data_IF_974998589574
#
_entry.id   IF_974998589574
#
_cell.length_a   1.000
_cell.length_b   1.000
_cell.length_c   1.000
_cell.angle_alpha   90.00
_cell.angle_beta   90.00
_cell.angle_gamma   90.00
#
_symmetry.space_group_name_H-M   'P 1'
#
loop_
_entity.id
_entity.type
_entity.pdbx_description
1 polymer ?
#
# COMPACT_ATOMS: atom_id res chain seq x y z
N UNK A 1 15.32 -9.45 14.30
CA UNK A 1 14.76 -10.32 14.17
C UNK A 1 14.28 -11.14 15.20
N UNK A 2 13.47 -11.39 16.27
CA UNK A 2 13.26 -11.90 17.52
C UNK A 2 13.71 -13.37 17.15
N UNK A 3 15.05 -13.69 17.78
CA UNK A 3 15.48 -14.75 18.09
C UNK A 3 14.41 -16.21 18.74
N UNK A 4 14.14 -17.58 18.06
CA UNK A 4 13.40 -18.10 19.41
C UNK A 4 14.03 -18.79 20.07
N UNK A 5 13.82 -19.30 21.09
CA UNK A 5 14.35 -20.36 22.05
C UNK A 5 14.47 -21.34 21.85
N UNK A 6 14.74 -21.51 20.30
CA UNK A 6 15.25 -22.52 19.49
C UNK A 6 16.94 -22.47 19.08
N UNK A 7 16.80 -20.90 18.30
CA UNK A 7 17.32 -20.51 17.35
C UNK A 7 18.59 -19.82 18.63
N UNK A 8 18.47 -19.35 19.61
CA UNK A 8 19.27 -18.93 20.73
C UNK A 8 20.25 -20.16 21.60
N UNK A 9 19.69 -21.34 21.03
CA UNK A 9 20.55 -22.78 21.91
C UNK A 9 21.36 -22.64 20.81
N UNK A 10 21.52 -22.55 19.64
CA UNK A 10 22.55 -23.28 18.11
C UNK A 10 23.58 -22.21 18.24
N UNK A 11 23.69 -20.85 18.97
CA UNK A 11 24.49 -19.85 18.98
C UNK A 11 25.58 -20.14 19.63
N UNK A 12 27.15 -20.01 19.12
CA UNK A 12 28.03 -20.15 20.16
C UNK A 12 28.34 -19.02 20.73
N UNK A 13 28.87 -19.47 22.08
CA UNK A 13 29.05 -18.18 22.42
C UNK A 13 29.62 -16.70 22.29
N UNK A 14 30.69 -16.68 21.23
CA UNK A 14 30.73 -16.03 20.70
C UNK A 14 30.35 -14.83 19.76
N UNK A 15 28.90 -16.09 19.13
CA UNK A 15 27.52 -15.18 18.24
C UNK A 15 26.77 -14.71 19.23
N UNK A 16 26.86 -15.00 20.61
CA UNK A 16 25.86 -14.69 21.81
C UNK A 16 26.52 -13.36 22.18
N UNK A 17 27.51 -13.15 22.50
CA UNK A 17 28.52 -11.72 22.99
C UNK A 17 27.60 -10.77 22.08
N UNK A 18 28.27 -11.11 20.74
CA UNK A 18 28.27 -10.35 19.56
C UNK A 18 26.53 -9.75 19.57
N UNK A 19 25.71 -10.57 19.42
CA UNK A 19 24.36 -10.25 19.56
C UNK A 19 23.76 -9.68 20.64
N UNK A 20 24.21 -9.48 21.83
CA UNK A 20 24.39 -9.20 22.92
C UNK A 20 24.76 -7.42 22.72
N UNK A 21 25.93 -7.16 22.36
CA UNK A 21 26.89 -6.02 21.70
C UNK A 21 25.71 -5.64 20.84
N UNK A 22 25.13 -5.86 20.18
CA UNK A 22 24.61 -5.15 19.05
C UNK A 22 22.87 -4.79 19.46
N UNK A 23 22.48 -5.78 20.31
CA UNK A 23 21.00 -5.34 21.36
C UNK A 23 21.51 -3.88 22.17
N UNK A 24 22.50 -3.91 22.78
CA UNK A 24 23.43 -2.80 23.97
C UNK A 24 23.24 -1.62 22.88
N UNK A 25 23.70 -1.64 21.32
CA UNK A 25 23.84 -0.38 20.54
C UNK A 25 22.52 -0.29 20.47
N UNK A 26 21.68 -1.14 19.70
CA UNK A 26 20.39 -0.48 19.21
C UNK A 26 19.53 -0.08 20.22
N UNK A 27 19.47 -0.74 21.97
CA UNK A 27 18.82 0.25 22.93
C UNK A 27 19.50 1.46 23.30
N UNK A 28 20.58 1.51 23.48
CA UNK A 28 21.44 2.82 23.37
C UNK A 28 21.09 4.02 22.38
N UNK A 29 21.09 3.61 21.27
CA UNK A 29 20.39 4.20 20.57
C UNK A 29 19.19 4.51 20.85
N UNK A 30 18.05 3.58 21.14
CA UNK A 30 16.84 4.13 21.11
C UNK A 30 16.64 5.36 22.45
N UNK A 31 17.38 4.83 23.45
CA UNK A 31 17.10 5.53 24.61
C UNK A 31 17.88 7.04 24.37
N UNK A 32 18.60 7.20 23.59
CA UNK A 32 19.36 8.76 22.87
C UNK A 32 18.43 9.10 21.91
N UNK A 33 17.91 8.39 21.10
CA UNK A 33 16.57 9.03 20.13
C UNK A 33 15.50 9.62 21.03
N UNK A 34 15.78 10.59 21.33
CA UNK A 34 14.73 11.54 22.23
C UNK A 34 13.90 12.21 21.44
N UNK A 35 12.88 11.70 20.96
CA UNK A 35 11.46 12.06 20.15
C UNK A 35 11.10 12.33 22.08
N UNK A 36 11.54 13.39 22.44
CA UNK A 36 10.92 14.55 23.64
C UNK A 36 9.99 14.77 22.99
N UNK A 37 8.86 14.64 22.65
CA UNK A 37 7.80 15.68 21.94
C UNK A 37 7.77 17.08 23.30
N UNK A 38 8.04 17.79 23.12
CA UNK A 38 8.46 18.90 24.27
C UNK A 38 7.13 19.43 24.32
N UNK A 39 5.92 18.92 23.49
CA UNK A 39 4.76 19.56 23.43
C UNK A 39 3.70 18.76 22.65
N UNK A 40 2.79 18.75 23.40
CA UNK A 40 1.81 17.24 23.30
C UNK A 40 1.40 17.96 21.08
N UNK A 41 0.99 16.77 20.74
CA UNK A 41 1.10 16.90 18.68
C UNK A 41 -0.40 17.18 19.16
N UNK A 42 -0.90 18.13 18.15
CA UNK A 42 -2.17 18.51 17.78
C UNK A 42 -2.76 17.38 17.22
N UNK A 43 -4.19 16.89 16.81
CA UNK A 43 -4.80 15.93 16.02
C UNK A 43 -4.62 15.62 14.78
N UNK A 44 -4.02 16.99 14.09
CA UNK A 44 -3.52 17.02 12.67
C UNK A 44 -2.20 16.66 12.71
N UNK A 45 -1.19 16.47 13.68
CA UNK A 45 0.33 15.99 13.48
C UNK A 45 0.11 14.47 13.85
N UNK A 46 -0.91 14.29 14.52
CA UNK A 46 -1.15 13.05 14.73
C UNK A 46 -1.49 12.38 13.13
N UNK A 47 -2.67 12.45 12.96
CA UNK A 47 -3.25 12.18 11.78
C UNK A 47 -2.16 12.35 10.74
N UNK A 48 -1.35 13.02 10.24
CA UNK A 48 -0.31 12.92 9.23
C UNK A 48 0.80 12.09 9.59
N UNK A 49 0.93 11.74 10.89
CA UNK A 49 2.09 10.48 11.20
C UNK A 49 1.25 9.20 10.91
N UNK A 50 -0.17 9.17 11.19
CA UNK A 50 -0.61 7.89 10.37
C UNK A 50 -0.97 7.55 8.88
N UNK A 51 -1.44 8.88 8.36
CA UNK A 51 -1.62 8.90 7.28
C UNK A 51 -0.19 8.14 5.93
N UNK A 52 1.34 8.90 7.13
CA UNK A 52 2.34 8.29 6.21
C UNK A 52 2.25 6.93 6.27
N UNK A 53 1.80 6.26 7.80
CA UNK A 53 2.18 4.66 7.30
C UNK A 53 0.94 4.19 6.94
N UNK A 54 0.00 4.44 6.30
CA UNK A 54 -1.01 4.37 5.77
C UNK A 54 -0.66 4.55 4.29
N UNK A 55 0.04 4.99 4.02
CA UNK A 55 0.37 5.72 2.33
C UNK A 55 1.47 4.86 1.99
N UNK A 56 2.47 5.48 2.70
CA UNK A 56 3.96 4.54 2.67
C UNK A 56 4.27 3.09 2.64
N UNK A 57 3.94 3.09 4.01
CA UNK A 57 4.47 1.95 4.72
C UNK A 57 3.43 0.44 4.54
N UNK A 58 2.24 0.97 4.97
CA UNK A 58 1.64 -0.42 4.75
C UNK A 58 1.37 -0.93 3.28
N UNK A 59 0.90 -0.75 2.11
CA UNK A 59 0.89 -0.90 0.94
C UNK A 59 1.64 -1.60 0.46
N UNK A 60 3.39 -1.68 0.86
CA UNK A 60 4.51 -2.41 0.58
C UNK A 60 4.34 -3.52 1.37
N UNK A 61 4.31 -3.18 2.74
CA UNK A 61 4.20 -4.07 4.05
C UNK A 61 3.08 -5.33 3.60
N UNK A 62 2.03 -5.00 3.17
CA UNK A 62 1.02 -6.29 2.83
C UNK A 62 1.45 -6.90 1.55
N UNK A 63 1.95 -6.26 0.93
CA UNK A 63 2.58 -7.11 -0.59
C UNK A 63 2.97 -7.75 -0.35
N UNK A 64 4.24 -7.81 0.37
CA UNK A 64 5.21 -9.06 0.90
C UNK A 64 4.62 -9.88 2.21
N UNK A 65 3.60 -9.42 2.68
CA UNK A 65 3.01 -10.38 3.67
C UNK A 65 2.52 -11.42 2.54
N UNK A 66 1.06 -11.31 1.75
CA UNK A 66 0.97 -12.18 0.76
C UNK A 66 1.98 -12.99 0.31
N UNK A 67 3.28 -12.65 -0.36
CA UNK A 67 3.72 -13.29 -1.11
C UNK A 67 4.83 -14.42 -0.16
N UNK A 68 4.90 -14.00 0.90
CA UNK A 68 5.09 -14.65 2.26
C UNK A 68 4.10 -15.89 2.90
N UNK A 69 2.56 -15.40 2.70
CA UNK A 69 1.90 -16.32 3.11
C UNK A 69 1.77 -18.07 2.17
N UNK A 70 1.70 -17.36 0.56
CA UNK A 70 2.16 -17.87 -0.70
C UNK A 70 3.53 -19.15 -0.10
N UNK A 71 4.15 -18.86 -0.14
CA UNK A 71 5.78 -19.35 0.28
C UNK A 71 5.53 -19.92 0.84
N UNK A 72 4.98 -20.00 2.50
CA UNK A 72 5.09 -20.42 3.77
C UNK A 72 3.69 -21.67 3.56
N UNK A 73 2.87 -21.38 2.99
CA UNK A 73 1.56 -22.21 2.46
C UNK A 73 2.41 -23.51 1.69
N UNK A 74 3.11 -23.08 0.47
CA UNK A 74 3.90 -24.22 -0.20
C UNK A 74 5.06 -25.13 0.54
N UNK A 75 5.65 -24.38 1.33
CA UNK A 75 7.15 -25.04 2.20
C UNK A 75 6.23 -25.89 3.26
N UNK A 76 4.97 -25.46 3.95
CA UNK A 76 4.24 -26.61 4.25
C UNK A 76 3.74 -28.09 4.23
N UNK A 77 3.61 -28.04 2.56
CA UNK A 77 3.06 -28.72 1.61
C UNK A 77 0.99 -28.47 1.50
N UNK A 78 1.19 -27.31 2.03
CA UNK A 78 -0.37 -27.27 1.63
C UNK A 78 -0.48 -26.59 0.23
N UNK A 79 -2.06 -26.97 -0.47
CA UNK A 79 -2.76 -27.34 -1.60
C UNK A 79 -2.14 -25.76 -2.25
N UNK A 80 -1.29 -25.06 -2.61
CA UNK A 80 -0.95 -23.87 -3.31
C UNK A 80 -2.63 -22.93 -4.12
N UNK A 81 -3.31 -24.21 -4.92
CA UNK A 81 -4.39 -23.77 -5.70
C UNK A 81 -5.40 -22.50 -4.86
N UNK A 82 -5.40 -23.25 -3.49
CA UNK A 82 -6.17 -22.10 -2.60
C UNK A 82 -5.75 -20.80 -2.77
N UNK A 83 -4.59 -20.30 -2.78
CA UNK A 83 -4.31 -19.26 -2.37
C UNK A 83 -3.51 -18.35 -3.93
N UNK A 84 -4.03 -19.38 -4.63
CA UNK A 84 -4.17 -18.13 -6.50
C UNK A 84 -5.14 -17.29 -6.76
N UNK A 85 -6.43 -17.48 -5.95
CA UNK A 85 -7.60 -16.15 -6.50
C UNK A 85 -7.16 -15.36 -5.15
N UNK A 86 -6.58 -14.09 -5.33
CA UNK A 86 -6.47 -12.85 -4.22
C UNK A 86 -7.84 -12.71 -3.17
N UNK A 87 -8.67 -13.18 -3.90
CA UNK A 87 -9.89 -13.45 -2.86
C UNK A 87 -10.10 -14.18 -1.64
N UNK A 88 -9.58 -15.51 -2.02
CA UNK A 88 -9.53 -16.76 -0.62
C UNK A 88 -8.49 -16.42 0.25
N UNK A 89 -7.66 -15.14 0.17
CA UNK A 89 -6.13 -14.51 1.10
C UNK A 89 -6.72 -14.00 2.44
N UNK A 90 -5.65 -13.75 3.19
CA UNK A 90 -7.06 -12.76 4.84
C UNK A 90 -6.81 -11.41 3.98
N UNK A 91 -8.26 -11.27 4.55
CA UNK A 91 -8.23 -9.58 3.97
C UNK A 91 -7.65 -8.85 5.60
N UNK A 92 -6.59 -8.14 5.39
CA UNK A 92 -5.97 -7.29 6.78
C UNK A 92 -6.89 -5.77 6.27
N UNK A 93 -7.97 -5.25 7.03
CA UNK A 93 -8.20 -3.89 6.99
C UNK A 93 -7.43 -3.26 8.17
N UNK A 94 -7.03 -1.75 7.74
CA UNK A 94 -6.48 -0.94 8.72
C UNK A 94 -7.49 0.12 8.96
N UNK A 95 -7.59 0.89 10.07
CA UNK A 95 -8.29 1.70 10.67
C UNK A 95 -7.51 2.75 11.36
N UNK A 96 -8.22 3.96 11.92
CA UNK A 96 -7.13 5.15 12.73
C UNK A 96 -8.78 5.77 13.43
N UNK A 97 -8.35 5.66 14.45
CA UNK A 97 -9.01 6.46 15.48
C UNK A 97 -9.04 7.95 15.76
N UNK A 98 -8.00 8.63 14.57
CA UNK A 98 -7.05 9.62 15.03
C UNK A 98 -8.43 10.96 14.48
N UNK A 99 -8.66 11.62 14.97
CA UNK A 99 -9.31 12.91 14.40
C UNK A 99 -11.39 12.05 14.30
N UNK A 100 -11.68 10.97 14.61
CA UNK A 100 -12.71 10.52 14.88
C UNK A 100 -13.57 10.05 16.30
N UNK A 101 -12.18 9.58 17.16
CA UNK A 101 -12.30 9.28 18.52
C UNK A 101 -12.81 10.53 19.44
N UNK A 102 -13.92 10.96 20.13
CA UNK A 102 -14.53 12.03 20.72
C UNK A 102 -14.21 11.94 22.25
N UNK A 103 -14.24 10.52 23.09
CA UNK A 103 -14.18 10.44 23.90
C UNK A 103 -13.10 11.27 24.91
N UNK A 104 -13.32 12.01 25.67
CA UNK A 104 -12.11 12.56 26.99
C UNK A 104 -11.27 13.77 26.25
N UNK A 105 -11.37 13.82 24.69
CA UNK A 105 -10.61 14.25 23.57
C UNK A 105 -11.58 15.89 23.27
N UNK A 106 -11.83 17.41 24.03
CA UNK A 106 -12.52 18.52 23.42
C UNK A 106 -11.75 19.08 22.26
N UNK A 107 -10.69 18.63 20.71
CA UNK A 107 -10.37 19.46 20.35
C UNK A 107 -10.68 18.00 19.21
N UNK A 108 -11.32 16.82 19.44
CA UNK A 108 -11.74 16.53 18.35
C UNK A 108 -13.61 16.73 17.72
N UNK A 109 -13.27 17.98 17.55
CA UNK A 109 -15.06 18.17 17.01
C UNK A 109 -15.10 17.83 15.65
N UNK A 110 -16.79 18.10 15.48
CA UNK A 110 -17.27 17.73 13.99
C UNK A 110 -16.75 17.87 12.69
N UNK A 111 -16.27 19.17 12.82
CA UNK A 111 -15.14 19.60 11.57
C UNK A 111 -13.75 18.62 11.82
N UNK A 112 -13.08 18.57 12.57
CA UNK A 112 -12.21 17.85 12.63
C UNK A 112 -12.07 16.64 12.07
N UNK A 113 -13.91 15.85 12.44
CA UNK A 113 -13.91 14.75 11.98
C UNK A 113 -14.12 14.35 10.36
N UNK A 114 -14.50 15.26 9.84
CA UNK A 114 -14.52 15.65 8.63
C UNK A 114 -13.93 15.99 7.97
N UNK A 115 -12.50 16.59 8.16
CA UNK A 115 -11.66 16.90 7.64
C UNK A 115 -10.34 15.51 7.53
N UNK A 116 -10.78 14.97 8.64
CA UNK A 116 -9.97 13.48 8.97
C UNK A 116 -10.34 12.97 8.08
N UNK A 117 -11.51 12.56 7.65
CA UNK A 117 -12.26 11.72 6.26
C UNK A 117 -11.64 11.88 5.49
N UNK A 118 -12.20 13.01 5.15
CA UNK A 118 -11.47 13.61 3.61
C UNK A 118 -9.99 13.80 3.44
N UNK A 119 -9.22 13.78 4.27
CA UNK A 119 -8.11 13.00 4.35
C UNK A 119 -7.30 12.27 4.04
N UNK A 120 -7.81 10.95 5.13
CA UNK A 120 -8.11 9.62 4.58
C UNK A 120 -8.25 9.30 3.19
N UNK A 121 -9.42 9.59 3.16
CA UNK A 121 -10.32 9.19 1.78
C UNK A 121 -9.27 9.76 0.36
N UNK A 122 -8.66 11.16 0.36
CA UNK A 122 -7.87 11.79 0.17
C UNK A 122 -6.58 10.65 -0.78
N UNK A 123 -5.53 10.08 0.64
CA UNK A 123 -4.47 10.10 0.50
C UNK A 123 -4.20 8.03 0.25
N UNK A 124 -5.87 7.45 0.48
CA UNK A 124 -6.35 6.46 -0.29
C UNK A 124 -6.66 6.42 -1.69
N UNK A 125 -6.91 7.60 -1.80
CA UNK A 125 -6.87 7.57 -3.95
C UNK A 125 -5.74 7.74 -4.30
N UNK A 126 -5.09 8.47 -3.67
CA UNK A 126 -3.76 8.12 -4.02
C UNK A 126 -2.71 7.40 -3.84
N UNK A 127 -2.90 6.20 -3.06
CA UNK A 127 -2.18 4.95 -2.91
C UNK A 127 -3.22 4.28 -4.15
N UNK A 128 -4.20 4.54 -4.21
CA UNK A 128 -4.91 3.51 -5.82
C UNK A 128 -4.39 3.97 -7.50
N UNK A 129 -3.93 5.38 -6.76
CA UNK A 129 -3.38 5.80 -8.33
C UNK A 129 -2.39 5.13 -8.48
N UNK A 130 -1.28 5.00 -7.65
CA UNK A 130 -0.04 4.83 -7.36
C UNK A 130 0.01 3.45 -8.18
N UNK A 131 -0.99 2.29 -7.67
CA UNK A 131 -0.84 0.85 -7.17
C UNK A 131 -1.34 0.74 -9.11
N UNK A 132 -2.30 1.65 -9.59
CA UNK A 132 -2.98 1.77 -10.98
C UNK A 132 -1.67 2.09 -11.95
N UNK A 133 -1.03 3.34 -11.44
CA UNK A 133 0.49 3.44 -12.49
C UNK A 133 1.21 2.13 -12.27
N UNK A 134 2.07 1.58 -11.33
CA UNK A 134 2.66 0.05 -11.62
C UNK A 134 2.23 -0.76 -12.15
N UNK A 135 1.04 -0.87 -11.90
CA UNK A 135 -0.30 -2.00 -12.76
C UNK A 135 0.47 -1.67 -13.93
N UNK A 136 0.37 -0.44 -14.89
CA UNK A 136 0.47 0.22 -16.12
C UNK A 136 1.25 -0.07 -16.62
N UNK A 137 2.81 -0.18 -15.94
CA UNK A 137 3.93 -0.36 -16.18
C UNK A 137 4.24 -1.97 -16.12
N UNK A 138 3.40 -2.46 -15.45
CA UNK A 138 3.76 -4.18 -15.58
C UNK A 138 2.75 -4.77 -16.78
N UNK A 139 2.00 -3.84 -17.37
CA UNK A 139 1.28 -4.62 -18.46
C UNK A 139 1.76 -3.80 -20.07
N UNK A 140 2.83 -4.27 -20.62
CA UNK A 140 3.30 -3.75 -22.19
C UNK A 140 2.53 -5.17 -22.60
N UNK A 141 1.47 -5.40 -22.73
CA UNK A 141 1.02 -6.66 -23.67
C UNK A 141 0.29 -6.14 -24.76
N UNK A 142 1.42 -6.35 -26.24
CA UNK A 142 0.95 -5.87 -27.34
C UNK A 142 -0.29 -6.83 -28.02
N UNK A 143 -1.22 -6.21 -28.62
CA UNK A 143 -2.59 -6.89 -29.31
C UNK A 143 -1.64 -7.70 -30.62
N UNK A 144 -0.66 -7.18 -30.91
CA UNK A 144 0.11 -7.69 -32.41
C UNK A 144 0.82 -9.04 -31.48
N UNK A 145 0.64 -9.55 -30.42
CA UNK A 145 1.51 -10.81 -30.02
C UNK A 145 0.06 -11.95 -29.14
N UNK A 146 -0.53 -11.36 -28.90
CA UNK A 146 -1.83 -12.36 -28.74
C UNK A 146 -3.31 -11.55 -28.65
N UNK A 147 -4.25 -12.16 -28.29
CA UNK A 147 -5.75 -11.67 -28.13
C UNK A 147 -6.02 -11.32 -27.24
N UNK A 148 -7.07 -10.56 -27.27
CA UNK A 148 -7.44 -10.52 -25.58
C UNK A 148 -9.27 -9.98 -25.77
N UNK A 149 -9.70 -10.26 -24.39
CA UNK A 149 -11.07 -10.60 -24.47
C UNK A 149 -12.12 -9.19 -24.99
N UNK A 150 -12.99 -9.60 -26.08
CA UNK A 150 -13.74 -9.01 -26.40
C UNK A 150 -14.35 -7.87 -25.59
N UNK A 151 -14.95 -8.04 -24.44
CA UNK A 151 -15.44 -7.40 -23.37
C UNK A 151 -14.14 -6.40 -22.59
N UNK A 152 -13.08 -6.59 -23.04
CA UNK A 152 -12.05 -5.11 -22.84
C UNK A 152 -12.48 -4.61 -24.34
N UNK A 153 -12.20 -4.73 -25.33
CA UNK A 153 -12.42 -3.45 -26.09
C UNK A 153 -13.44 -2.55 -26.36
N UNK A 154 -14.74 -3.72 -25.83
CA UNK A 154 -16.06 -2.94 -25.33
C UNK A 154 -15.71 -1.59 -24.23
N UNK A 155 -15.27 -2.01 -23.11
CA UNK A 155 -14.77 -1.02 -21.94
C UNK A 155 -13.88 0.38 -22.76
N UNK A 156 -12.57 -0.59 -23.33
CA UNK A 156 -11.92 0.78 -24.19
C UNK A 156 -12.95 1.86 -24.89
N UNK A 157 -13.85 0.64 -25.52
CA UNK A 157 -14.91 2.03 -26.61
C UNK A 157 -15.44 2.81 -25.64
N UNK A 158 -15.71 1.95 -24.47
CA UNK A 158 -17.04 3.29 -24.07
C UNK A 158 -15.91 4.45 -22.78
N UNK A 159 -14.42 3.98 -22.47
CA UNK A 159 -14.07 4.77 -22.02
C UNK A 159 -13.80 5.93 -23.08
N UNK A 160 -13.31 5.77 -24.22
CA UNK A 160 -12.64 6.85 -25.23
C UNK A 160 -13.78 7.79 -25.46
N UNK A 161 -15.33 7.08 -25.66
CA UNK A 161 -16.09 7.81 -25.71
C UNK A 161 -16.64 8.86 -24.37
N UNK A 162 -16.21 8.26 -23.16
CA UNK A 162 -16.48 8.91 -21.61
C UNK A 162 -15.24 10.33 -21.99
N UNK A 163 -13.87 9.92 -22.33
CA UNK A 163 -12.77 11.03 -22.08
C UNK A 163 -11.94 11.05 -23.91
N UNK A 164 -12.21 11.76 -24.30
CA UNK A 164 -11.65 11.34 -25.80
C UNK A 164 -10.51 12.12 -26.31
N UNK A 165 -9.94 13.31 -25.22
CA UNK A 165 -8.98 13.72 -25.15
C UNK A 165 -7.54 12.60 -24.18
N UNK A 166 -8.13 12.02 -23.45
CA UNK A 166 -7.10 11.01 -22.73
C UNK A 166 -7.12 9.87 -24.22
N UNK A 167 -8.25 9.66 -24.40
CA UNK A 167 -8.35 8.14 -25.56
C UNK A 167 -6.99 8.62 -26.65
N UNK A 168 -7.17 9.68 -27.30
CA UNK A 168 -6.33 10.47 -27.94
C UNK A 168 -4.72 10.35 -27.22
N UNK A 169 -4.25 10.67 -26.36
CA UNK A 169 -3.12 11.00 -25.63
C UNK A 169 -2.25 9.30 -25.30
N UNK A 170 -3.38 8.03 -25.26
CA UNK A 170 -3.16 6.90 -24.92
C UNK A 170 -2.78 6.14 -26.15
N UNK A 171 -3.75 6.35 -27.61
CA UNK A 171 -3.50 5.93 -28.57
C UNK A 171 -1.96 6.51 -29.36
N UNK A 172 -1.74 7.30 -28.86
CA UNK A 172 -0.31 8.07 -29.17
C UNK A 172 0.49 7.12 -28.83
N UNK A 173 0.48 7.04 -27.57
CA UNK A 173 1.81 6.55 -26.46
C UNK A 173 1.61 4.71 -26.25
N UNK A 174 0.23 4.06 -26.83
CA UNK A 174 0.72 3.08 -26.23
C UNK A 174 -1.02 2.38 -27.38
N UNK A 175 -0.50 2.54 -28.40
CA UNK A 175 -1.35 1.88 -29.86
C UNK A 175 -1.94 0.40 -29.34
N UNK A 176 -1.05 -0.27 -29.44
CA UNK A 176 -1.19 -1.73 -29.29
C UNK A 176 -1.27 -2.64 -27.71
N UNK A 177 -1.60 -1.62 -27.12
CA UNK A 177 -1.31 -2.09 -25.67
C UNK A 177 -2.55 -2.03 -24.81
N UNK A 178 -3.56 -2.40 -24.99
CA UNK A 178 -4.92 -2.66 -24.77
C UNK A 178 -5.16 -2.51 -22.91
N UNK A 179 -4.04 -3.03 -22.51
CA UNK A 179 -4.58 -3.81 -21.12
C UNK A 179 -4.39 -2.15 -19.90
N UNK A 180 -2.98 -1.78 -20.81
CA UNK A 180 -2.14 -0.53 -20.25
C UNK A 180 -2.98 0.65 -20.10
N UNK A 181 -3.54 0.96 -21.38
CA UNK A 181 -4.51 1.55 -22.01
C UNK A 181 -5.63 1.65 -20.79
N UNK A 182 -6.72 0.66 -20.65
CA UNK A 182 -7.11 0.42 -19.65
C UNK A 182 -7.27 1.16 -18.01
N UNK A 183 -5.95 -0.11 -17.89
CA UNK A 183 -5.11 0.67 -16.27
C UNK A 183 -5.13 2.26 -16.81
N UNK A 184 -4.77 2.87 -17.26
CA UNK A 184 -4.75 4.13 -17.96
C UNK A 184 -6.14 4.88 -17.91
N UNK A 185 -7.22 4.37 -18.32
CA UNK A 185 -8.52 4.83 -18.42
C UNK A 185 -8.97 4.48 -16.66
N UNK A 186 -8.74 4.25 -15.89
CA UNK A 186 -8.94 3.57 -14.75
C UNK A 186 -8.91 4.50 -14.47
N UNK A 187 -7.29 4.81 -13.93
CA UNK A 187 -6.30 6.27 -13.29
C UNK A 187 -7.00 6.94 -13.18
N UNK A 188 -7.09 7.16 -14.66
CA UNK A 188 -7.66 8.85 -14.85
C UNK A 188 -9.49 9.46 -14.69
N UNK A 189 -9.99 8.59 -13.95
CA UNK A 189 -10.85 8.44 -13.15
C UNK A 189 -10.91 8.52 -12.15
N UNK A 190 -9.56 8.41 -11.87
CA UNK A 190 -9.69 8.25 -10.00
C UNK A 190 -9.97 10.42 -9.79
N UNK A 191 -10.65 10.69 -8.88
CA UNK A 191 -10.77 12.50 -8.44
C UNK A 191 -9.57 12.71 -7.67
N UNK A 192 -8.33 12.78 -8.23
CA UNK A 192 -7.22 13.10 -7.91
C UNK A 192 -6.24 14.01 -8.71
N UNK A 193 -5.46 14.73 -8.33
CA UNK A 193 -5.05 16.05 -8.74
C UNK A 193 -3.72 15.58 -8.97
N UNK A 194 -2.96 16.24 -10.18
CA UNK A 194 -1.45 15.76 -10.27
C UNK A 194 -0.61 16.32 -8.82
N UNK A 195 -0.56 17.31 -8.44
CA UNK A 195 -0.28 17.87 -6.87
C UNK A 195 -0.34 17.62 -5.54
N UNK A 196 -1.63 16.20 -5.94
CA UNK A 196 -1.63 15.40 -4.46
C UNK A 196 -0.67 13.92 -4.78
N UNK A 197 -0.62 13.79 -6.11
CA UNK A 197 0.20 12.14 -5.92
C UNK A 197 1.77 12.46 -5.65
#
# INVERSE_FOLDING_TARGET
SLLTAREANQLTPAQRDDLRDQIKVVLERLWRTGEILLEKPDVATERRGVICYLREVFPLALARLDQRLIQSWKSVGFDARLLEDPRSRPKIRLGTWVGGDRDGHPLVTASVTQSSLRELRLNGLVVLYRQLEDLATKLPLSSNFQDFPASLQSLLTKFSNENPALAESLKLSYSDEPWRQFVLFLQGKLPVTTGEV
#
